data_IF_800936405663
#
_entry.id   IF_800936405663
#
_cell.length_a   1.000
_cell.length_b   1.000
_cell.length_c   1.000
_cell.angle_alpha   90.00
_cell.angle_beta   90.00
_cell.angle_gamma   90.00
#
_symmetry.space_group_name_H-M   'P 1'
#
loop_
_entity.id
_entity.type
_entity.pdbx_description
1 polymer ?
#
# COMPACT_ATOMS: atom_id res chain seq x y z
N UNK A 1 -50.40 -20.96 57.11
CA UNK A 1 -50.56 -20.29 55.65
C UNK A 1 -48.86 -19.23 55.20
N UNK A 2 -48.14 -20.28 54.15
CA UNK A 2 -47.32 -19.59 54.24
C UNK A 2 -47.16 -19.42 52.86
N UNK A 3 -47.33 -18.50 52.13
CA UNK A 3 -46.93 -17.71 50.70
C UNK A 3 -45.91 -17.70 50.71
N UNK A 4 -45.27 -18.52 49.44
CA UNK A 4 -44.47 -18.60 48.70
C UNK A 4 -44.32 -17.97 47.72
N UNK A 5 -43.30 -16.46 47.68
CA UNK A 5 -43.21 -15.74 46.53
C UNK A 5 -42.08 -16.05 45.41
N UNK A 6 -42.38 -16.45 44.37
CA UNK A 6 -41.84 -17.19 42.66
C UNK A 6 -41.71 -15.80 42.60
N UNK A 7 -39.89 -15.40 42.36
CA UNK A 7 -39.06 -14.61 41.87
C UNK A 7 -38.84 -15.17 40.53
N UNK A 8 -39.44 -14.25 39.12
CA UNK A 8 -39.58 -14.43 38.18
C UNK A 8 -38.44 -13.95 37.84
N UNK A 9 -37.32 -14.88 36.92
CA UNK A 9 -36.01 -14.31 36.53
C UNK A 9 -36.19 -14.05 35.34
N UNK A 10 -35.72 -12.87 34.63
CA UNK A 10 -36.22 -12.32 33.52
C UNK A 10 -34.68 -11.82 33.20
N UNK A 11 -34.22 -13.44 32.35
CA UNK A 11 -33.06 -12.95 31.12
C UNK A 11 -32.87 -11.92 30.56
N UNK A 12 -32.81 -10.46 31.12
CA UNK A 12 -32.35 -9.93 29.72
C UNK A 12 -31.40 -9.51 29.15
N UNK A 13 -32.00 -10.14 28.03
CA UNK A 13 -30.66 -9.78 26.61
C UNK A 13 -30.60 -8.80 26.03
N UNK A 14 -29.29 -8.51 26.59
CA UNK A 14 -28.64 -7.06 26.32
C UNK A 14 -28.23 -7.06 24.87
N UNK A 15 -29.00 -6.88 24.04
CA UNK A 15 -28.81 -6.29 22.50
C UNK A 15 -27.54 -4.99 22.86
N UNK A 16 -26.41 -5.14 22.53
CA UNK A 16 -25.39 -4.80 22.13
C UNK A 16 -25.42 -3.88 20.77
N UNK A 17 -26.65 -2.26 21.16
CA UNK A 17 -26.87 -1.93 19.69
C UNK A 17 -25.41 -1.05 19.60
N UNK A 18 -24.88 -1.64 18.47
CA UNK A 18 -23.10 -0.95 18.48
C UNK A 18 -24.20 0.16 17.43
N UNK A 19 -24.24 1.58 18.02
CA UNK A 19 -24.32 2.46 17.13
C UNK A 19 -22.64 3.24 16.60
N UNK A 20 -23.05 3.07 15.13
CA UNK A 20 -22.28 3.44 13.98
C UNK A 20 -22.44 4.71 13.79
N UNK A 21 -21.25 5.40 14.52
CA UNK A 21 -21.04 7.18 14.41
C UNK A 21 -21.09 7.19 13.37
N UNK A 22 -21.52 7.66 11.95
CA UNK A 22 -21.12 8.15 10.67
C UNK A 22 -20.97 9.04 11.23
N UNK A 23 -19.95 9.59 11.15
CA UNK A 23 -19.10 10.77 11.88
C UNK A 23 -19.22 12.03 10.28
N UNK A 24 -20.01 13.13 10.09
CA UNK A 24 -19.98 13.71 9.24
C UNK A 24 -19.09 14.76 8.05
N UNK A 25 -18.17 13.83 8.49
CA UNK A 25 -16.66 14.35 7.77
C UNK A 25 -15.61 13.31 6.84
N UNK A 26 -16.84 12.25 7.24
CA UNK A 26 -15.90 10.85 6.47
C UNK A 26 -14.27 10.77 6.85
N UNK A 27 -14.17 10.83 7.68
CA UNK A 27 -12.93 10.39 8.29
C UNK A 27 -12.38 8.77 8.16
N UNK A 28 -12.00 8.48 7.46
CA UNK A 28 -11.32 6.82 7.54
C UNK A 28 -10.09 7.09 8.73
N UNK A 29 -10.65 5.97 9.85
CA UNK A 29 -9.76 5.45 11.14
C UNK A 29 -8.38 5.45 10.09
N UNK A 30 -7.37 6.19 11.12
CA UNK A 30 -5.65 5.48 10.69
C UNK A 30 -5.77 4.12 10.27
N UNK A 31 -6.08 3.05 10.88
CA UNK A 31 -5.92 2.00 10.94
C UNK A 31 -6.39 1.06 9.45
N UNK A 32 -7.03 1.43 8.99
CA UNK A 32 -7.82 1.46 7.81
C UNK A 32 -7.05 2.03 7.22
N UNK A 33 -6.42 3.25 7.11
CA UNK A 33 -5.57 3.63 5.84
C UNK A 33 -4.23 3.34 5.53
N UNK A 34 -3.67 2.78 6.99
CA UNK A 34 -2.37 2.14 6.87
C UNK A 34 -2.19 0.72 6.46
N UNK A 35 -3.04 0.42 6.60
CA UNK A 35 -3.40 -1.28 6.20
C UNK A 35 -4.09 -1.31 4.39
N UNK A 36 -4.69 -0.24 3.78
CA UNK A 36 -4.91 -0.06 2.39
C UNK A 36 -3.64 0.41 1.63
N UNK A 37 -2.62 1.30 2.60
CA UNK A 37 -2.05 2.30 2.07
C UNK A 37 -0.25 0.63 1.81
N UNK A 38 -0.28 -0.31 2.87
CA UNK A 38 0.57 -1.17 2.94
C UNK A 38 -0.10 -2.47 1.67
N UNK A 39 -1.17 -2.94 1.61
CA UNK A 39 -1.52 -3.74 0.56
C UNK A 39 -1.26 -2.87 -0.62
N UNK A 40 -1.22 -2.05 -1.00
CA UNK A 40 -0.94 -1.28 -2.12
C UNK A 40 0.20 -1.19 -2.64
N UNK A 41 1.06 -1.24 -1.71
CA UNK A 41 2.61 -1.23 -1.84
C UNK A 41 3.29 -2.18 -2.00
N UNK A 42 2.56 -3.16 -1.41
CA UNK A 42 2.67 -4.65 -1.38
C UNK A 42 2.81 -5.62 -2.93
N UNK A 43 1.47 -4.82 -3.06
CA UNK A 43 1.26 -5.32 -4.31
C UNK A 43 2.14 -5.13 -5.66
N UNK A 44 2.69 -3.46 -5.54
CA UNK A 44 3.14 -2.71 -6.43
C UNK A 44 4.66 -3.17 -6.49
N UNK A 45 4.90 -3.64 -5.23
CA UNK A 45 6.38 -4.72 -5.24
C UNK A 45 6.56 -6.18 -5.80
N UNK A 46 5.19 -6.80 -5.85
CA UNK A 46 4.83 -8.03 -6.81
C UNK A 46 5.06 -7.70 -7.80
N UNK A 47 4.24 -6.39 -8.85
CA UNK A 47 4.48 -6.07 -9.96
C UNK A 47 5.78 -5.67 -10.49
N UNK A 48 6.83 -4.96 -9.32
CA UNK A 48 8.05 -4.39 -9.70
C UNK A 48 8.90 -6.22 -10.09
N UNK A 49 8.32 -6.97 -9.18
CA UNK A 49 9.52 -8.16 -9.16
C UNK A 49 9.00 -9.14 -10.33
N UNK A 50 7.64 -8.78 -11.35
CA UNK A 50 7.14 -9.68 -11.82
C UNK A 50 7.86 -8.77 -13.91
N UNK A 51 7.83 -7.44 -13.60
CA UNK A 51 7.99 -6.69 -14.93
C UNK A 51 9.79 -5.90 -14.82
N UNK A 52 9.80 -5.31 -13.83
CA UNK A 52 10.52 -3.94 -13.57
C UNK A 52 12.26 -4.74 -13.19
N UNK A 53 11.90 -5.63 -12.32
CA UNK A 53 13.28 -5.61 -11.20
C UNK A 53 14.60 -6.23 -11.99
N UNK A 54 14.58 -6.45 -13.50
CA UNK A 54 15.66 -7.35 -14.25
C UNK A 54 16.32 -6.14 -14.74
N UNK A 55 15.59 -4.63 -14.95
CA UNK A 55 16.53 -3.54 -15.42
C UNK A 55 16.48 -2.56 -14.78
N UNK A 56 15.78 -2.54 -13.46
CA UNK A 56 15.84 -1.44 -12.58
C UNK A 56 16.37 -1.73 -10.87
N UNK A 57 17.08 -2.97 -11.21
CA UNK A 57 17.08 -3.92 -9.60
C UNK A 57 16.01 -4.19 -8.93
N UNK A 58 16.58 -5.30 -7.74
CA UNK A 58 15.10 -5.83 -6.64
C UNK A 58 14.86 -4.44 -6.28
N UNK A 59 15.35 -3.43 -5.66
CA UNK A 59 15.41 -2.44 -4.58
C UNK A 59 14.76 -0.71 -5.23
N UNK A 60 14.70 -1.07 -6.49
CA UNK A 60 14.80 -0.07 -7.59
C UNK A 60 15.80 1.10 -7.65
N UNK A 61 16.66 0.34 -6.66
CA UNK A 61 17.92 0.85 -7.01
C UNK A 61 18.90 0.75 -8.55
N UNK A 62 18.34 0.57 -9.75
CA UNK A 62 19.23 0.68 -10.77
C UNK A 62 19.88 -0.29 -10.93
N UNK A 63 20.43 -0.39 -12.26
CA UNK A 63 21.36 -1.29 -12.99
C UNK A 63 22.63 -0.34 -13.87
N UNK A 64 23.70 -1.54 -14.58
CA UNK A 64 24.07 -0.73 -15.69
C UNK A 64 23.09 -0.73 -17.04
N UNK A 65 21.91 -1.04 -16.87
CA UNK A 65 20.99 -1.52 -18.26
C UNK A 65 19.48 -0.18 -17.47
N UNK A 66 19.30 0.39 -16.63
CA UNK A 66 18.19 0.80 -16.33
C UNK A 66 18.73 2.28 -15.17
N UNK A 67 18.09 3.33 -14.72
CA UNK A 67 18.68 4.04 -13.97
C UNK A 67 17.77 3.11 -12.50
N UNK A 68 18.54 4.48 -11.93
CA UNK A 68 18.10 4.46 -10.23
C UNK A 68 17.26 5.08 -9.92
N UNK A 69 15.76 4.59 -9.48
CA UNK A 69 14.60 5.50 -9.24
C UNK A 69 14.03 5.80 -8.01
N UNK A 70 14.87 4.99 -6.98
CA UNK A 70 15.08 5.69 -5.86
C UNK A 70 15.90 6.62 -5.21
N UNK A 71 16.39 7.37 -6.38
CA UNK A 71 17.08 8.83 -6.26
C UNK A 71 16.20 9.69 -6.12
N UNK A 72 16.51 10.22 -4.64
CA UNK A 72 15.38 11.72 -4.39
C UNK A 72 15.40 12.69 -5.81
N UNK A 73 16.57 13.13 -6.57
CA UNK A 73 16.81 13.81 -7.60
C UNK A 73 15.51 13.31 -9.00
N UNK A 74 15.35 12.00 -8.61
CA UNK A 74 14.74 11.64 -10.15
C UNK A 74 13.63 11.13 -9.71
N UNK A 75 12.67 12.21 -8.75
CA UNK A 75 11.50 11.78 -8.20
C UNK A 75 10.36 12.24 -9.48
N UNK A 76 10.13 11.28 -9.96
CA UNK A 76 8.74 11.61 -10.79
C UNK A 76 7.81 11.82 -10.18
N UNK A 77 6.73 12.83 -10.60
CA UNK A 77 5.05 12.88 -9.87
C UNK A 77 4.56 11.10 -10.64
N UNK A 78 2.99 11.30 -9.88
CA UNK A 78 2.25 9.72 -10.31
C UNK A 78 2.27 10.06 -12.03
N UNK A 79 1.53 11.12 -12.81
CA UNK A 79 1.57 11.19 -13.90
C UNK A 79 2.49 10.98 -15.12
N UNK A 80 3.70 11.52 -14.53
CA UNK A 80 5.22 11.25 -14.79
C UNK A 80 5.38 9.66 -15.42
N UNK A 81 5.42 9.39 -14.13
CA UNK A 81 5.47 7.62 -14.03
C UNK A 81 4.38 6.83 -14.81
N UNK A 82 3.18 6.97 -14.44
CA UNK A 82 2.10 6.94 -15.62
C UNK A 82 2.58 6.55 -16.90
N UNK A 83 2.77 7.98 -17.59
CA UNK A 83 3.37 8.13 -19.15
C UNK A 83 4.61 7.63 -19.48
N UNK A 84 5.33 7.50 -18.46
CA UNK A 84 6.79 6.59 -19.09
C UNK A 84 6.67 4.96 -19.10
N UNK A 85 6.16 4.44 -18.01
CA UNK A 85 5.55 3.08 -17.97
C UNK A 85 4.65 2.83 -19.47
N UNK A 86 3.64 3.33 -19.60
CA UNK A 86 2.43 3.48 -20.29
C UNK A 86 3.57 2.96 -21.48
N UNK A 87 4.11 4.47 -21.99
CA UNK A 87 4.50 4.48 -23.62
C UNK A 87 6.14 3.61 -23.46
N UNK A 88 6.69 3.65 -22.48
CA UNK A 88 7.97 2.98 -22.56
C UNK A 88 9.18 4.38 -23.09
N UNK A 89 10.71 4.08 -23.02
CA UNK A 89 11.10 4.88 -23.66
C UNK A 89 12.13 4.17 -24.50
N UNK A 90 11.49 3.45 -26.10
CA UNK A 90 12.47 3.07 -27.11
C UNK A 90 13.75 3.22 -27.36
N UNK A 91 14.22 4.54 -27.63
CA UNK A 91 15.64 4.91 -27.62
C UNK A 91 16.50 4.45 -26.47
N UNK A 92 15.75 4.21 -25.35
CA UNK A 92 16.30 3.69 -24.02
C UNK A 92 16.19 2.26 -24.08
N UNK A 93 15.83 2.18 -24.85
CA UNK A 93 15.50 0.20 -24.67
C UNK A 93 14.55 0.34 -23.74
N UNK A 94 13.50 0.73 -23.05
CA UNK A 94 12.51 0.45 -22.40
C UNK A 94 11.66 0.43 -23.07
N UNK A 95 10.55 -0.66 -22.92
CA UNK A 95 9.60 -0.81 -24.06
C UNK A 95 8.34 -0.27 -23.14
N UNK A 96 7.17 -0.15 -24.13
CA UNK A 96 6.13 0.30 -23.38
C UNK A 96 5.33 -1.23 -22.91
N UNK A 97 4.38 -0.51 -21.82
CA UNK A 97 3.98 -2.00 -21.27
C UNK A 97 2.62 -1.73 -21.39
N UNK A 98 2.11 -0.71 -21.65
CA UNK A 98 0.56 -0.85 -21.78
C UNK A 98 -0.83 -2.45 -21.96
N UNK A 99 0.11 -3.08 -22.91
CA UNK A 99 -0.31 -4.29 -23.29
C UNK A 99 -0.28 -5.20 -22.16
N UNK A 100 0.34 -4.90 -21.12
CA UNK A 100 0.60 -6.06 -19.80
C UNK A 100 0.30 -5.56 -18.71
N UNK A 101 0.07 -4.35 -18.45
CA UNK A 101 -0.09 -3.54 -17.25
C UNK A 101 -1.41 -2.73 -17.55
N UNK A 102 -2.19 -2.76 -16.52
CA UNK A 102 -3.42 -1.70 -16.32
C UNK A 102 -2.80 0.08 -15.15
N UNK A 103 -3.70 0.68 -15.32
CA UNK A 103 -3.23 2.08 -14.76
C UNK A 103 -3.30 1.78 -13.38
N UNK A 104 -3.84 0.73 -12.59
CA UNK A 104 -3.94 0.63 -11.16
C UNK A 104 -2.83 -0.24 -10.76
N UNK A 105 -2.35 -0.78 -11.77
CA UNK A 105 -0.75 -2.11 -11.48
C UNK A 105 0.37 -0.54 -11.37
N UNK A 106 0.21 0.19 -12.61
CA UNK A 106 1.23 1.08 -12.51
C UNK A 106 1.61 1.94 -11.72
N UNK A 107 0.06 2.43 -10.64
CA UNK A 107 -0.09 3.29 -9.64
C UNK A 107 0.43 2.69 -8.70
N UNK A 108 0.62 1.26 -8.61
CA UNK A 108 1.14 0.19 -7.09
C UNK A 108 2.26 0.36 -7.28
N UNK A 109 2.83 0.01 -8.11
CA UNK A 109 4.28 0.05 -8.90
C UNK A 109 4.75 1.43 -8.82
N UNK A 110 4.42 2.94 -8.43
CA UNK A 110 4.70 3.64 -8.61
C UNK A 110 4.49 4.45 -6.74
N UNK A 111 4.21 3.61 -6.36
CA UNK A 111 3.80 3.96 -4.99
C UNK A 111 4.62 2.92 -4.52
N UNK A 112 4.95 1.94 -4.17
CA UNK A 112 6.55 1.00 -4.03
C UNK A 112 7.48 1.87 -4.77
N UNK A 113 7.89 2.34 -5.45
CA UNK A 113 8.92 2.96 -5.91
C UNK A 113 8.90 4.24 -5.23
N UNK A 114 8.18 4.72 -5.04
CA UNK A 114 8.19 6.03 -3.81
C UNK A 114 8.14 5.81 -2.78
N UNK A 115 7.63 4.35 -1.70
CA UNK A 115 8.36 3.93 -1.02
C UNK A 115 9.42 4.07 -0.17
N UNK A 116 10.55 3.54 -1.31
CA UNK A 116 11.66 2.91 -1.39
C UNK A 116 12.45 4.59 -1.63
N UNK A 117 11.95 5.45 -2.40
CA UNK A 117 12.57 6.62 -2.57
C UNK A 117 12.47 7.78 -1.79
N UNK A 118 11.79 7.39 -0.81
CA UNK A 118 11.35 8.88 0.43
C UNK A 118 11.66 7.91 1.78
N UNK A 119 12.35 6.73 1.64
CA UNK A 119 13.07 5.60 2.23
C UNK A 119 12.25 5.37 3.61
N UNK A 120 11.01 5.13 3.31
CA UNK A 120 10.33 4.38 4.21
C UNK A 120 9.73 3.32 4.51
N UNK A 121 10.36 2.58 3.35
CA UNK A 121 10.27 0.90 3.19
C UNK A 121 11.29 0.75 2.97
N UNK A 122 12.35 -0.08 3.80
CA UNK A 122 13.63 -0.61 3.79
C UNK A 122 13.54 -1.73 2.81
N UNK A 123 14.89 -2.07 1.82
CA UNK A 123 15.54 -3.25 1.48
C UNK A 123 14.68 -4.49 1.56
N UNK A 124 13.88 -4.97 0.35
CA UNK A 124 13.36 -6.57 0.38
C UNK A 124 11.87 -6.44 0.73
N UNK A 125 11.06 -7.52 0.62
CA UNK A 125 9.87 -7.85 1.00
C UNK A 125 8.82 -7.13 1.89
N UNK A 126 7.86 -6.38 1.89
CA UNK A 126 7.00 -5.53 2.77
C UNK A 126 6.99 -6.75 3.71
N UNK A 127 6.39 -7.60 3.18
CA UNK A 127 5.46 -8.72 4.63
C UNK A 127 6.85 -9.23 5.83
N UNK A 128 8.06 -8.72 5.36
CA UNK A 128 9.04 -9.04 5.87
C UNK A 128 10.37 -7.75 7.19
N UNK A 129 10.13 -6.52 6.17
CA UNK A 129 10.94 -5.61 6.31
C UNK A 129 10.74 -4.82 7.26
N UNK A 130 9.49 -4.79 8.34
CA UNK A 130 9.65 -4.57 9.68
C UNK A 130 9.66 -4.97 10.55
N UNK A 131 9.41 -4.25 11.74
CA UNK A 131 10.46 -4.34 13.01
C UNK A 131 10.43 -6.32 13.44
N UNK A 132 11.45 -6.88 13.71
CA UNK A 132 11.43 -8.50 14.24
C UNK A 132 10.55 -9.00 12.87
N UNK A 133 11.28 -8.95 11.69
CA UNK A 133 10.83 -9.90 10.39
C UNK A 133 9.07 -9.62 10.29
N UNK A 134 8.34 -8.83 10.61
CA UNK A 134 6.86 -8.34 10.37
C UNK A 134 6.74 -8.04 9.39
N UNK A 135 5.55 -7.58 8.80
CA UNK A 135 5.71 -6.57 7.62
C UNK A 135 4.99 -5.36 7.89
N UNK A 136 5.62 -4.77 6.81
CA UNK A 136 6.15 -3.11 7.46
C UNK A 136 4.93 -2.38 7.63
N UNK A 137 4.96 -0.94 8.42
CA UNK A 137 3.73 -0.53 8.76
C UNK A 137 3.79 0.99 8.09
N UNK A 138 3.30 1.06 7.22
CA UNK A 138 3.47 2.62 6.52
C UNK A 138 3.66 3.76 7.84
N UNK A 139 4.33 5.10 7.74
CA UNK A 139 4.01 6.16 8.61
C UNK A 139 3.03 6.37 8.67
N UNK A 140 2.35 7.50 9.95
CA UNK A 140 1.32 8.00 9.38
C UNK A 140 1.45 9.25 8.79
N UNK A 141 0.34 9.47 8.35
CA UNK A 141 0.51 10.01 6.95
C UNK A 141 0.98 10.26 5.95
N UNK A 142 2.05 8.96 5.84
CA UNK A 142 2.56 8.44 4.25
C UNK A 142 1.44 7.81 3.38
N UNK A 143 1.37 8.52 2.30
CA UNK A 143 2.04 9.01 1.30
C UNK A 143 1.39 10.76 1.67
N UNK A 144 2.48 11.64 1.65
CA UNK A 144 1.76 12.94 1.59
C UNK A 144 1.19 12.71 0.07
N UNK A 145 0.10 14.09 0.30
CA UNK A 145 -0.44 14.63 -1.18
C UNK A 145 0.61 15.47 -2.21
#
# INVERSE_FOLDING_TARGET
MTTQLRLISVSGLVFAVTVFCVLPNGTVPLAAQTTGTYKTVYDGWKWWHVYCYRCHGVDAVGTTNAPNLTDPNNKLSSAEFMKIVMNGVPDKGMQAWDKLLDKKQVSEIHLYVRARSDKVLPPGRPDEVGPNGKPWVPPAGWPSK
#
